data_IF_234406047585
#
_entry.id   IF_234406047585
#
_cell.length_a   1.000
_cell.length_b   1.000
_cell.length_c   1.000
_cell.angle_alpha   90.00
_cell.angle_beta   90.00
_cell.angle_gamma   90.00
#
_symmetry.space_group_name_H-M   'P 1'
#
loop_
_entity.id
_entity.type
_entity.pdbx_description
1 polymer ?
#
# COMPACT_ATOMS: atom_id res chain seq x y z
N UNK A 1 5.83 14.31 7.20
CA UNK A 1 4.71 13.45 6.71
C UNK A 1 5.25 12.38 5.64
N UNK A 2 4.27 11.02 5.89
CA UNK A 2 4.69 10.34 4.73
C UNK A 2 3.56 10.25 3.61
N UNK A 3 4.67 10.49 2.65
CA UNK A 3 3.95 9.89 1.31
C UNK A 3 3.46 8.38 0.98
N UNK A 4 4.01 7.81 1.30
CA UNK A 4 3.84 6.16 1.32
C UNK A 4 2.59 5.64 2.24
N UNK A 5 1.35 5.35 1.91
CA UNK A 5 0.33 4.81 2.29
C UNK A 5 0.21 3.04 2.39
N UNK A 6 -0.20 2.25 3.27
CA UNK A 6 -0.95 1.18 3.35
C UNK A 6 -2.01 0.92 3.86
N UNK A 7 -2.92 0.83 2.77
CA UNK A 7 -4.75 0.39 3.67
C UNK A 7 -4.65 -0.96 3.93
N UNK A 8 -5.04 -1.55 4.74
CA UNK A 8 -5.18 -2.68 5.40
C UNK A 8 -6.17 -3.25 5.79
N UNK A 9 -6.80 -4.49 5.85
CA UNK A 9 -7.66 -4.79 6.78
C UNK A 9 -7.51 -5.53 8.16
N UNK A 10 -7.40 -6.05 8.71
CA UNK A 10 -6.98 -6.43 10.40
C UNK A 10 -7.13 -7.88 10.45
N UNK A 11 -8.03 -8.56 9.56
CA UNK A 11 -8.36 -9.79 9.38
C UNK A 11 -8.08 -10.20 8.21
N UNK A 12 -7.50 -9.55 7.28
CA UNK A 12 -7.14 -9.87 5.85
C UNK A 12 -6.00 -10.49 5.31
N UNK A 13 -5.94 -11.90 5.09
CA UNK A 13 -4.98 -12.42 4.66
C UNK A 13 -3.86 -11.75 3.98
N UNK A 14 -3.80 -11.42 2.88
CA UNK A 14 -3.28 -10.80 1.81
C UNK A 14 -2.51 -9.82 2.15
N UNK A 15 -3.39 -9.12 3.35
CA UNK A 15 -2.07 -7.78 3.99
C UNK A 15 -1.37 -8.16 5.19
N UNK A 16 -1.91 -9.60 5.62
CA UNK A 16 -0.62 -10.03 6.61
C UNK A 16 0.51 -10.08 5.75
N UNK A 17 0.86 -10.94 4.55
CA UNK A 17 1.63 -11.16 3.72
C UNK A 17 2.95 -10.16 3.37
N UNK A 18 2.00 -8.92 2.57
CA UNK A 18 1.88 -7.84 2.24
C UNK A 18 3.16 -6.75 3.55
N UNK A 19 2.65 -7.17 4.49
CA UNK A 19 3.01 -6.70 6.01
C UNK A 19 4.44 -6.82 5.71
N UNK A 20 4.67 -8.27 5.66
CA UNK A 20 6.08 -8.09 6.01
C UNK A 20 7.18 -7.69 5.09
N UNK A 21 6.60 -7.52 3.84
CA UNK A 21 7.39 -7.09 2.73
C UNK A 21 7.44 -5.12 3.29
N UNK A 22 6.23 -5.17 3.95
CA UNK A 22 6.21 -3.80 4.42
C UNK A 22 7.78 -3.34 5.52
N UNK A 23 7.76 -4.22 6.52
CA UNK A 23 8.56 -4.15 7.18
C UNK A 23 10.03 -4.57 6.62
N UNK A 24 10.29 -5.20 5.92
CA UNK A 24 11.22 -5.39 4.82
C UNK A 24 11.94 -4.38 4.26
N UNK A 25 11.15 -3.42 3.64
CA UNK A 25 11.43 -2.48 2.55
C UNK A 25 11.80 -1.16 3.85
N UNK A 26 10.75 -1.17 5.16
CA UNK A 26 11.47 -0.01 5.64
C UNK A 26 13.04 -0.08 5.99
N UNK A 27 13.40 -1.34 6.67
CA UNK A 27 14.66 -1.56 7.16
C UNK A 27 15.44 -1.31 5.64
N UNK A 28 15.66 -1.81 5.03
CA UNK A 28 16.08 -1.64 3.64
C UNK A 28 16.38 -0.19 3.30
N UNK A 29 15.23 0.34 3.19
CA UNK A 29 15.16 1.66 2.69
C UNK A 29 15.54 2.80 3.61
N UNK A 30 15.33 2.33 5.16
CA UNK A 30 15.28 3.44 5.57
C UNK A 30 13.74 4.53 5.61
N UNK A 31 13.18 3.87 4.96
CA UNK A 31 11.82 4.86 5.13
C UNK A 31 10.50 4.30 5.79
N UNK A 32 9.76 5.16 5.61
CA UNK A 32 8.23 5.11 7.04
C UNK A 32 7.35 4.61 5.87
N UNK A 33 6.29 3.73 6.14
CA UNK A 33 5.36 3.59 5.40
C UNK A 33 4.16 3.77 6.44
N UNK A 34 3.38 4.69 6.36
CA UNK A 34 1.94 4.98 7.06
C UNK A 34 0.66 3.66 6.61
N UNK A 35 0.68 3.13 7.97
CA UNK A 35 -0.48 2.32 7.83
C UNK A 35 -1.84 2.24 8.42
N UNK A 36 -2.65 2.71 7.58
CA UNK A 36 -4.18 2.65 7.88
C UNK A 36 -5.08 1.75 7.40
N UNK A 37 -5.58 1.04 8.64
CA UNK A 37 -6.54 0.47 8.97
C UNK A 37 -7.75 0.59 8.71
N UNK A 38 -8.71 -0.01 7.70
CA UNK A 38 -9.91 0.69 7.09
C UNK A 38 -11.29 -0.14 7.35
N UNK A 39 -11.24 -1.64 7.73
CA UNK A 39 -12.28 -2.55 8.25
C UNK A 39 -13.05 -1.75 9.27
N UNK A 40 -12.18 -1.53 10.79
CA UNK A 40 -12.67 -1.01 11.70
C UNK A 40 -12.47 0.46 11.82
N UNK A 41 -11.91 1.29 10.95
CA UNK A 41 -11.85 2.54 11.34
C UNK A 41 -12.40 3.55 10.03
N UNK A 42 -13.70 3.25 10.25
CA UNK A 42 -14.25 4.83 8.73
C UNK A 42 -13.82 5.88 8.14
N UNK A 43 -12.98 6.59 9.11
CA UNK A 43 -11.97 7.64 8.68
C UNK A 43 -11.24 7.16 7.66
N UNK A 44 -10.55 6.14 7.63
CA UNK A 44 -9.21 5.49 6.92
C UNK A 44 -10.37 4.86 5.89
N UNK A 45 -11.19 4.19 5.92
CA UNK A 45 -11.39 4.16 4.65
C UNK A 45 -12.86 5.04 3.91
N UNK A 46 -12.98 5.68 4.20
CA UNK A 46 -13.36 6.88 3.53
C UNK A 46 -11.77 7.67 2.42
N UNK A 47 -10.87 7.71 3.34
CA UNK A 47 -9.37 8.28 2.53
C UNK A 47 -9.37 7.16 1.88
N UNK A 48 -9.31 6.02 1.88
CA UNK A 48 -9.03 4.72 0.59
C UNK A 48 -9.73 4.97 -0.49
N UNK A 49 -10.93 5.21 -0.24
CA UNK A 49 -12.19 5.42 -1.28
C UNK A 49 -11.60 6.59 -2.17
N UNK A 50 -11.26 7.93 -1.33
CA UNK A 50 -10.79 8.78 -2.16
C UNK A 50 -10.18 8.74 -3.02
N UNK A 51 -8.97 7.91 -2.25
CA UNK A 51 -7.58 7.78 -3.20
C UNK A 51 -7.91 6.42 -4.49
N UNK A 52 -8.29 4.83 -4.02
CA UNK A 52 -8.62 4.24 -5.06
C UNK A 52 -9.83 4.81 -6.29
N UNK A 53 -10.58 5.54 -6.12
CA UNK A 53 -11.53 5.84 -7.07
C UNK A 53 -12.20 4.30 -8.12
N UNK A 54 -12.13 3.60 -7.13
CA UNK A 54 -12.89 2.44 -7.73
C UNK A 54 -11.97 1.45 -8.43
N UNK A 55 -10.67 1.70 -8.19
CA UNK A 55 -9.57 0.99 -9.45
C UNK A 55 -8.90 -0.09 -8.54
N UNK A 56 -9.15 -0.56 -7.25
CA UNK A 56 -8.80 -1.82 -6.57
C UNK A 56 -9.77 -2.18 -6.06
N UNK A 57 -11.13 -1.49 -5.45
CA UNK A 57 -12.33 -2.22 -4.38
C UNK A 57 -11.90 -2.34 -3.18
N UNK A 58 -10.56 -2.63 -2.51
CA UNK A 58 -10.56 -3.35 -1.43
C UNK A 58 -9.30 -3.27 -1.13
N UNK A 59 -8.57 -3.92 -0.08
CA UNK A 59 -7.25 -4.30 0.20
C UNK A 59 -5.99 -5.33 -0.01
N UNK A 60 -4.96 -5.65 0.27
CA UNK A 60 -4.23 -4.35 0.66
C UNK A 60 -4.57 -3.66 -0.31
N UNK A 61 -4.33 -2.22 -0.15
CA UNK A 61 -3.69 -0.94 -1.62
C UNK A 61 -3.27 -0.14 -0.96
N UNK A 62 -2.10 -0.07 -1.94
CA UNK A 62 -1.21 1.09 -1.45
C UNK A 62 -0.68 1.87 -2.72
N UNK A 63 -0.40 3.54 -2.07
CA UNK A 63 -0.71 4.33 -2.49
C UNK A 63 0.59 5.49 -2.31
N UNK A 64 1.23 5.77 -3.53
CA UNK A 64 2.40 6.97 -3.71
C UNK A 64 2.10 8.20 -3.47
N UNK A 65 1.89 9.05 -2.84
CA UNK A 65 1.66 10.27 -2.88
C UNK A 65 1.98 11.56 -3.86
N UNK A 66 3.49 10.98 -3.77
CA UNK A 66 3.99 11.42 -4.48
C UNK A 66 4.18 11.73 -5.98
N UNK A 67 3.34 10.02 -6.71
CA UNK A 67 3.71 10.10 -7.97
C UNK A 67 2.68 9.92 -8.44
N UNK A 68 1.22 9.39 -7.29
CA UNK A 68 0.26 8.89 -7.39
C UNK A 68 -0.11 7.87 -8.07
N UNK A 69 1.09 6.50 -8.50
CA UNK A 69 1.10 5.41 -8.31
C UNK A 69 0.82 4.68 -7.24
N UNK A 70 -0.23 3.52 -7.67
CA UNK A 70 -0.64 2.78 -6.32
C UNK A 70 -0.40 1.23 -6.79
N UNK A 71 -0.84 0.57 -5.50
CA UNK A 71 -0.51 -1.08 -6.01
C UNK A 71 -2.15 -2.02 -5.45
N UNK A 72 -2.51 -2.54 -5.96
CA UNK A 72 -3.50 -2.84 -5.47
C UNK A 72 -3.27 -4.50 -5.42
N UNK A 73 -3.93 -4.81 -4.22
CA UNK A 73 -3.62 -6.45 -3.36
C UNK A 73 -2.09 -6.78 -3.34
N UNK A 74 -2.00 -7.99 -3.83
CA UNK A 74 -0.38 -8.39 -3.35
C UNK A 74 0.24 -8.18 -4.52
N UNK A 75 1.85 -8.01 -4.60
CA UNK A 75 2.78 -7.94 -5.55
C UNK A 75 4.69 -8.31 -4.97
N UNK A 76 5.12 -8.10 -6.06
CA UNK A 76 6.52 -8.84 -5.68
C UNK A 76 7.15 -7.86 -4.90
N UNK A 77 8.28 -8.02 -4.61
CA UNK A 77 9.45 -7.12 -3.08
C UNK A 77 9.54 -6.43 -4.38
N UNK A 78 10.49 -6.69 -5.68
CA UNK A 78 10.64 -5.98 -6.59
C UNK A 78 9.82 -4.84 -6.85
N UNK A 79 8.74 -5.33 -7.58
CA UNK A 79 7.32 -4.53 -7.78
C UNK A 79 7.48 -3.32 -6.52
N UNK A 80 7.28 -3.95 -5.65
CA UNK A 80 6.78 -2.85 -4.07
C UNK A 80 7.63 -1.86 -3.70
N UNK A 81 8.86 -2.38 -4.24
CA UNK A 81 10.51 -1.40 -3.81
C UNK A 81 10.50 0.08 -4.78
N UNK A 82 10.02 -0.80 -6.21
CA UNK A 82 10.01 0.37 -7.47
C UNK A 82 9.00 1.61 -7.00
N UNK A 83 7.88 0.81 -6.55
CA UNK A 83 6.53 1.68 -6.63
C UNK A 83 6.66 2.58 -4.97
N UNK A 84 7.79 2.39 -3.94
CA UNK A 84 7.86 3.20 -3.03
C UNK A 84 8.94 3.84 -3.25
N UNK A 85 10.02 3.75 -4.64
CA UNK A 85 11.04 4.89 -5.13
C UNK A 85 10.23 5.52 -6.22
N UNK A 86 9.35 5.83 -6.71
CA UNK A 86 8.59 6.22 -7.45
C UNK A 86 9.22 5.98 -9.03
N UNK A 87 9.33 4.39 -9.15
CA UNK A 87 9.39 4.22 -10.34
C UNK A 87 8.86 3.42 -11.34
N UNK A 88 8.65 3.22 -12.60
CA UNK A 88 7.84 2.09 -13.22
C UNK A 88 7.95 1.15 -12.76
N UNK A 89 6.83 0.46 -12.49
CA UNK A 89 6.82 -1.24 -12.70
C UNK A 89 5.39 -2.01 -12.59
N UNK A 90 5.19 -2.89 -13.09
CA UNK A 90 4.00 -3.52 -14.01
C UNK A 90 3.65 -4.18 -12.48
N UNK A 91 2.24 -3.89 -12.21
CA UNK A 91 1.35 -5.07 -11.25
C UNK A 91 0.80 -6.50 -11.39
N UNK A 92 0.84 -6.46 -12.56
CA UNK A 92 0.39 -7.80 -13.24
C UNK A 92 1.12 -8.93 -13.06
N UNK A 93 2.84 -8.68 -12.50
CA UNK A 93 3.83 -9.87 -12.19
C UNK A 93 3.65 -10.11 -11.02
#
# INVERSE_FOLDING_TARGET
>A
MNHLLEFYGTECPHCVRMHELVEKLEKEEGIKIESLEVWHNPENEKRLLELDKEFCGGVPFFYNLKTNKWICGETSYDNFKKWARGEDFNQEE
#
